data_IF_571882760832
#
_entry.id   IF_571882760832
#
_cell.length_a   1.000
_cell.length_b   1.000
_cell.length_c   1.000
_cell.angle_alpha   90.00
_cell.angle_beta   90.00
_cell.angle_gamma   90.00
#
_symmetry.space_group_name_H-M   'P 1'
#
loop_
_entity.id
_entity.type
_entity.pdbx_description
1 polymer ?
#
# COMPACT_ATOMS: atom_id res chain seq x y z
N UNK A 1 6.13 -24.29 8.18
CA UNK A 1 5.29 -23.76 8.75
C UNK A 1 4.07 -24.36 8.76
N UNK A 2 2.90 -24.45 9.91
CA UNK A 2 1.43 -25.19 9.47
C UNK A 2 0.79 -24.61 8.28
N UNK A 3 0.27 -24.97 7.56
CA UNK A 3 -0.55 -24.95 6.15
C UNK A 3 -1.27 -23.49 6.57
N UNK A 4 -2.17 -23.86 7.89
CA UNK A 4 -3.23 -22.94 8.81
C UNK A 4 -2.15 -21.47 9.27
N UNK A 5 -1.29 -21.93 9.13
CA UNK A 5 -0.31 -20.25 9.56
C UNK A 5 -0.03 -19.62 7.91
N UNK A 6 0.08 -20.14 6.93
CA UNK A 6 0.15 -19.57 5.99
C UNK A 6 -1.29 -19.41 5.20
N UNK A 7 -1.94 -19.97 5.37
CA UNK A 7 -3.30 -19.23 5.33
C UNK A 7 -3.68 -17.84 5.81
N UNK A 8 -3.50 -17.75 6.96
CA UNK A 8 -3.98 -17.01 7.81
C UNK A 8 -2.85 -15.75 7.43
N UNK A 9 -1.49 -16.00 7.15
CA UNK A 9 -0.73 -14.55 6.41
C UNK A 9 -1.01 -14.24 5.28
N UNK A 10 -1.59 -15.33 4.53
CA UNK A 10 -1.80 -14.64 3.12
C UNK A 10 -3.60 -13.94 3.11
N UNK A 11 -4.21 -14.90 3.45
CA UNK A 11 -5.58 -13.95 4.27
C UNK A 11 -5.57 -12.08 4.72
N UNK A 12 -4.87 -12.28 5.84
CA UNK A 12 -4.40 -11.24 6.78
C UNK A 12 -3.65 -10.16 5.24
N UNK A 13 -2.99 -10.53 4.92
CA UNK A 13 -2.14 -9.85 3.93
C UNK A 13 -2.83 -9.37 2.66
N UNK A 14 -3.82 -9.74 2.48
CA UNK A 14 -4.39 -9.82 1.03
C UNK A 14 -5.80 -8.58 2.10
N UNK A 15 -6.36 -8.92 3.16
CA UNK A 15 -7.06 -7.82 3.74
C UNK A 15 -6.37 -6.28 3.78
N UNK A 16 -4.81 -6.43 4.04
CA UNK A 16 -4.34 -5.25 4.27
C UNK A 16 -3.97 -4.53 2.78
N UNK A 17 -3.93 -5.37 1.91
CA UNK A 17 -4.05 -4.74 0.34
C UNK A 17 -5.41 -4.04 0.22
N UNK A 18 -6.62 -4.47 0.42
CA UNK A 18 -7.75 -4.31 0.44
C UNK A 18 -7.80 -2.58 1.12
N UNK A 19 -7.11 -2.24 2.61
CA UNK A 19 -7.20 -1.35 3.83
C UNK A 19 -6.69 -0.41 2.92
N UNK A 20 -5.26 -0.63 2.08
CA UNK A 20 -4.53 0.33 2.04
C UNK A 20 -5.44 0.39 0.48
N UNK A 21 -5.48 -0.09 -0.37
CA UNK A 21 -6.19 0.78 -1.55
C UNK A 21 -7.56 1.57 -1.42
N UNK A 22 -8.26 1.75 -0.12
CA UNK A 22 -9.46 1.96 0.10
C UNK A 22 -8.91 3.66 0.87
N UNK A 23 -7.54 3.39 1.59
CA UNK A 23 -6.84 4.24 2.35
C UNK A 23 -6.38 5.39 1.32
N UNK A 24 -6.04 4.58 0.11
CA UNK A 24 -5.49 5.90 -0.79
C UNK A 24 -6.37 6.73 -1.80
N UNK A 25 -7.82 5.78 -2.10
CA UNK A 25 -8.68 6.34 -2.52
C UNK A 25 -9.39 7.53 -1.72
N UNK A 26 -9.66 7.67 -0.59
CA UNK A 26 -10.50 8.41 0.20
C UNK A 26 -8.91 9.70 0.48
N UNK A 27 -8.21 9.43 0.87
CA UNK A 27 -7.28 10.30 0.97
C UNK A 27 -6.86 11.33 -0.38
N UNK A 28 -7.05 10.34 -1.43
CA UNK A 28 -6.63 11.09 -3.04
C UNK A 28 -8.00 12.13 -2.64
N UNK A 29 -8.83 11.51 -2.35
CA UNK A 29 -10.36 12.52 -2.57
C UNK A 29 -10.52 13.62 -1.58
N UNK A 30 -9.86 13.56 -0.40
CA UNK A 30 -9.57 14.75 0.60
C UNK A 30 -8.57 15.96 0.16
N UNK A 31 -7.35 14.76 -0.36
CA UNK A 31 -6.06 15.91 -0.48
C UNK A 31 -6.97 16.69 -1.75
N UNK A 32 -7.56 16.77 -2.81
CA UNK A 32 -7.79 17.32 -3.81
C UNK A 32 -9.21 18.36 -3.60
N UNK A 33 -9.87 18.22 -2.13
CA UNK A 33 -10.82 18.84 -2.23
C UNK A 33 -9.94 20.27 -1.25
N UNK A 34 -8.87 19.41 -0.08
CA UNK A 34 -7.90 20.34 0.55
C UNK A 34 -7.12 21.23 0.15
N UNK A 35 -6.88 20.77 -1.61
CA UNK A 35 -6.26 22.28 -2.23
C UNK A 35 -7.24 22.96 -3.09
N UNK A 36 -8.11 22.18 -3.24
CA UNK A 36 -9.20 23.44 -4.17
C UNK A 36 -9.79 24.73 -3.05
N UNK A 37 -9.88 23.84 -2.44
CA UNK A 37 -10.22 24.68 -0.80
C UNK A 37 -8.90 25.97 -0.52
N UNK A 38 -8.22 26.33 -0.82
CA UNK A 38 -6.86 26.54 -0.55
C UNK A 38 -7.05 28.22 -1.36
N UNK A 39 -7.29 29.51 -1.11
CA UNK A 39 -7.21 30.65 -1.20
C UNK A 39 -6.39 30.66 -2.63
N UNK A 40 -6.99 31.15 -3.74
CA UNK A 40 -6.65 31.60 -4.89
C UNK A 40 -5.84 32.93 -5.36
N UNK A 41 -6.18 33.77 -4.37
CA UNK A 41 -5.55 35.11 -4.06
C UNK A 41 -4.94 35.48 -2.63
N UNK A 42 -4.34 36.25 -2.77
CA UNK A 42 -3.43 36.53 -1.51
C UNK A 42 -4.76 37.20 -0.50
N UNK A 43 -5.61 37.15 0.09
CA UNK A 43 -6.72 37.76 0.68
C UNK A 43 -6.05 38.13 1.62
N UNK A 44 -6.12 39.59 1.94
CA UNK A 44 -5.69 40.34 3.75
C UNK A 44 -4.57 40.05 4.02
N UNK A 45 -3.85 39.41 3.35
CA UNK A 45 -1.87 39.29 4.04
C UNK A 45 -1.70 38.27 4.33
N UNK A 46 -2.67 37.01 4.48
CA UNK A 46 -2.30 35.46 4.70
C UNK A 46 -2.13 34.52 3.59
N UNK A 47 -0.32 34.32 3.64
CA UNK A 47 -0.04 33.88 2.97
C UNK A 47 -0.07 32.29 3.01
N UNK A 48 -0.88 31.66 1.94
CA UNK A 48 -1.60 30.41 2.18
C UNK A 48 -0.28 29.93 1.10
N UNK A 49 0.36 30.05 0.36
CA UNK A 49 1.51 29.42 -0.42
C UNK A 49 1.85 28.47 0.85
N UNK A 50 2.77 28.47 1.77
CA UNK A 50 3.47 28.17 2.57
C UNK A 50 2.66 26.64 2.94
N UNK A 51 1.32 26.77 3.43
CA UNK A 51 0.57 25.57 4.06
C UNK A 51 -0.17 24.79 2.78
N UNK A 52 -0.48 25.47 1.66
CA UNK A 52 -0.35 24.74 0.61
C UNK A 52 0.80 23.77 -0.09
N UNK A 53 1.81 24.21 0.45
CA UNK A 53 3.32 23.77 -0.36
C UNK A 53 3.12 22.42 0.62
N UNK A 54 3.33 22.84 1.75
CA UNK A 54 3.69 21.42 3.05
C UNK A 54 2.62 20.40 2.98
N UNK A 55 1.48 21.22 2.48
CA UNK A 55 0.13 20.10 2.52
C UNK A 55 0.86 18.75 1.29
N UNK A 56 0.88 19.26 -0.12
CA UNK A 56 1.79 18.69 -1.03
C UNK A 56 2.70 17.72 -0.69
N UNK A 57 3.96 18.22 -0.42
CA UNK A 57 4.84 17.69 0.14
C UNK A 57 4.64 16.26 0.98
N UNK A 58 3.72 16.67 1.89
CA UNK A 58 3.17 15.33 2.98
C UNK A 58 1.98 14.10 2.32
N UNK A 59 1.72 15.02 0.80
CA UNK A 59 0.59 14.22 0.01
C UNK A 59 1.64 13.04 -0.71
N UNK A 60 2.72 14.05 -1.21
CA UNK A 60 3.89 12.72 -1.61
C UNK A 60 4.57 12.16 -1.12
N UNK A 61 4.54 12.33 0.34
CA UNK A 61 5.79 10.96 0.80
C UNK A 61 4.31 10.33 1.24
N UNK A 62 3.21 10.53 1.66
CA UNK A 62 2.61 9.53 2.14
C UNK A 62 2.29 8.81 0.65
N UNK A 63 1.97 9.14 -0.44
CA UNK A 63 1.54 8.20 -2.02
C UNK A 63 3.45 7.15 -2.12
N UNK A 64 4.42 7.99 -1.53
CA UNK A 64 5.93 7.08 -1.90
C UNK A 64 5.51 5.48 -0.49
N UNK A 65 4.98 6.49 0.42
CA UNK A 65 4.83 5.36 1.44
C UNK A 65 4.11 4.22 1.21
N UNK A 66 2.62 4.44 0.29
CA UNK A 66 1.56 3.74 -0.65
C UNK A 66 2.13 2.65 -1.30
N UNK A 67 2.83 3.35 -2.09
CA UNK A 67 3.36 2.58 -2.92
C UNK A 67 4.56 1.31 -2.79
N UNK A 68 5.38 1.71 -1.54
CA UNK A 68 6.67 1.63 -1.27
C UNK A 68 5.93 -0.09 -0.27
N UNK A 69 4.38 0.17 0.34
CA UNK A 69 4.04 -1.08 1.28
C UNK A 69 3.05 -1.61 0.16
N UNK A 70 2.38 -1.41 -1.09
CA UNK A 70 1.58 -2.25 -1.70
C UNK A 70 2.71 -3.23 -2.68
N UNK A 71 3.97 -3.02 -2.88
CA UNK A 71 5.19 -3.85 -3.37
C UNK A 71 5.82 -4.33 -2.36
N UNK A 72 6.20 -4.60 -1.14
CA UNK A 72 6.16 -5.65 -0.43
C UNK A 72 5.00 -6.38 0.07
N UNK A 73 3.75 -6.09 -0.03
CA UNK A 73 2.69 -7.01 0.32
C UNK A 73 2.49 -7.74 -1.01
N UNK A 74 2.75 -7.49 -2.45
CA UNK A 74 3.30 -7.91 -3.32
C UNK A 74 4.30 -9.62 -3.27
N UNK A 75 5.46 -8.56 -3.09
CA UNK A 75 6.17 -9.57 -2.72
C UNK A 75 6.17 -10.75 -1.87
N UNK A 76 5.64 -9.86 -0.49
CA UNK A 76 5.61 -11.31 0.79
C UNK A 76 4.67 -12.57 -0.09
N UNK A 77 3.30 -11.99 -1.00
CA UNK A 77 2.46 -12.47 -1.00
C UNK A 77 3.02 -13.49 -2.36
N UNK A 78 3.71 -13.43 -3.43
CA UNK A 78 4.49 -14.08 -4.33
C UNK A 78 5.46 -15.04 -3.52
N UNK A 79 6.13 -14.86 -2.59
CA UNK A 79 7.02 -15.27 -1.92
C UNK A 79 6.28 -16.39 -1.31
N UNK A 80 4.82 -16.26 -0.89
CA UNK A 80 4.43 -17.51 -0.37
C UNK A 80 3.69 -18.28 -1.31
N UNK A 81 3.38 -17.46 -2.34
CA UNK A 81 2.63 -18.50 -3.50
C UNK A 81 4.04 -19.58 -4.06
N UNK A 82 5.24 -18.98 -4.27
CA UNK A 82 7.04 -20.17 -4.46
C UNK A 82 6.81 -21.09 -3.78
N UNK A 83 6.66 -21.09 -2.18
CA UNK A 83 6.69 -21.70 -0.93
C UNK A 83 5.47 -23.11 -1.36
N UNK A 84 4.34 -22.76 -1.86
CA UNK A 84 3.52 -24.12 -2.22
C UNK A 84 3.86 -24.80 -3.89
N UNK A 85 4.86 -24.56 -4.64
CA UNK A 85 4.66 -25.41 -5.92
C UNK A 85 6.34 -25.74 -5.23
N UNK A 86 7.29 -25.54 -4.45
CA UNK A 86 8.46 -26.34 -3.68
C UNK A 86 7.75 -27.35 -2.97
N UNK A 87 6.84 -27.16 -2.24
CA UNK A 87 6.20 -28.23 -1.32
C UNK A 87 5.11 -29.15 -1.58
N UNK A 88 5.12 -29.22 -3.17
CA UNK A 88 3.78 -30.37 -3.84
C UNK A 88 4.70 -31.19 -4.83
N UNK A 89 6.35 -31.05 -5.16
CA UNK A 89 7.35 -31.73 -5.72
C UNK A 89 6.96 -33.16 -4.85
N UNK A 90 6.65 -33.80 -5.14
CA UNK A 90 6.51 -35.31 -4.71
C UNK A 90 8.12 -35.95 -4.97
N UNK A 91 8.22 -36.87 -3.91
CA UNK A 91 9.85 -37.28 -3.80
C UNK A 91 9.56 -38.41 -5.01
N UNK A 92 10.30 -37.77 -5.73
CA UNK A 92 10.70 -39.00 -7.04
C UNK A 92 11.40 -40.39 -6.54
N UNK A 93 10.94 -41.35 -6.15
CA UNK A 93 11.60 -42.72 -5.69
C UNK A 93 11.76 -43.07 -7.18
N UNK A 94 12.75 -43.14 -6.92
CA UNK A 94 13.83 -44.04 -8.37
C UNK A 94 14.19 -45.35 -7.54
N UNK A 95 13.30 -46.60 -7.84
CA UNK A 95 13.78 -47.37 -7.64
C UNK A 95 15.35 -48.08 -7.88
N UNK A 96 16.10 -48.50 -6.60
CA UNK A 96 17.38 -49.24 -7.21
C UNK A 96 17.03 -50.72 -7.26
#
# INVERSE_FOLDING_TARGET
>A
MSKMTKDFRTQAMGLYMQSLGREHELLTNEIKRIIDGFPNENDDGFDAEAGCAAFKQYHELREKRFNLETDQSIYFLDAQRVEDEDSNQEPIFTPT
#
